data_IF_917182559385
#
_entry.id   IF_917182559385
#
_cell.length_a   1.000
_cell.length_b   1.000
_cell.length_c   1.000
_cell.angle_alpha   90.00
_cell.angle_beta   90.00
_cell.angle_gamma   90.00
#
_symmetry.space_group_name_H-M   'P 1'
#
loop_
_entity.id
_entity.type
_entity.pdbx_description
1 polymer ?
#
# COMPACT_ATOMS: atom_id res chain seq x y z
N UNK A 1 -15.74 1.76 2.68
CA UNK A 1 -14.68 0.33 2.09
C UNK A 1 -13.83 1.47 0.70
N UNK A 2 -13.28 0.46 -0.14
CA UNK A 2 -12.84 0.81 -1.56
C UNK A 2 -13.62 1.81 -2.26
N UNK A 3 -15.05 1.53 -2.42
CA UNK A 3 -15.86 2.02 -3.46
C UNK A 3 -16.43 3.35 -2.69
N UNK A 4 -16.41 3.85 -1.51
CA UNK A 4 -16.76 4.45 -0.47
C UNK A 4 -15.63 5.83 -1.04
N UNK A 5 -14.70 5.35 -0.86
CA UNK A 5 -13.26 6.32 -0.52
C UNK A 5 -13.42 6.90 -1.95
N UNK A 6 -13.36 5.97 -3.22
CA UNK A 6 -13.06 6.15 -4.19
C UNK A 6 -14.15 7.58 -4.98
N UNK A 7 -15.50 7.48 -4.54
CA UNK A 7 -16.76 7.93 -4.97
C UNK A 7 -16.23 9.60 -3.76
N UNK A 8 -15.74 9.68 -2.66
CA UNK A 8 -15.60 10.52 -2.01
C UNK A 8 -14.10 11.22 -2.74
N UNK A 9 -13.30 10.97 -3.14
CA UNK A 9 -12.52 11.16 -3.96
C UNK A 9 -12.79 12.03 -5.33
N UNK A 10 -13.69 11.23 -5.58
CA UNK A 10 -14.31 11.98 -6.97
C UNK A 10 -15.36 13.07 -6.75
N UNK A 11 -16.09 13.54 -5.64
CA UNK A 11 -16.82 14.04 -5.05
C UNK A 11 -15.81 15.72 -4.98
N UNK A 12 -14.80 15.50 -3.98
CA UNK A 12 -13.94 16.06 -3.59
C UNK A 12 -13.18 16.16 -4.87
N UNK A 13 -12.94 15.95 -5.99
CA UNK A 13 -12.66 16.37 -7.61
C UNK A 13 -10.72 16.09 -7.29
N UNK A 14 -10.68 15.27 -6.35
CA UNK A 14 -8.88 14.52 -5.95
C UNK A 14 -8.64 13.98 -7.24
N UNK A 15 -7.56 14.10 -7.92
CA UNK A 15 -6.86 13.79 -9.32
C UNK A 15 -6.19 12.79 -8.75
N UNK A 16 -6.29 11.77 -7.79
CA UNK A 16 -5.29 10.67 -7.36
C UNK A 16 -5.89 10.41 -5.92
N UNK A 17 -5.62 9.32 -5.83
CA UNK A 17 -5.50 8.28 -4.29
C UNK A 17 -4.80 7.70 -4.24
N UNK A 18 -3.56 7.30 -2.65
CA UNK A 18 -3.23 6.41 -2.39
C UNK A 18 -3.58 5.32 -1.14
N UNK A 19 -3.65 4.55 -1.81
CA UNK A 19 -3.37 2.98 -1.13
C UNK A 19 -2.11 2.65 -0.36
N UNK A 20 -2.02 2.33 1.04
CA UNK A 20 -0.95 2.53 1.68
C UNK A 20 -1.52 1.52 3.48
N UNK A 21 -1.90 -0.01 2.63
CA UNK A 21 -2.41 -0.85 3.77
C UNK A 21 -0.92 -1.17 4.53
N UNK A 22 -1.39 -1.54 6.27
CA UNK A 22 -0.04 -1.75 7.08
C UNK A 22 0.66 -3.15 6.89
N UNK A 23 1.72 -3.17 6.63
CA UNK A 23 2.39 -4.30 5.59
C UNK A 23 2.08 -5.20 4.84
N UNK A 24 1.13 -4.79 4.37
CA UNK A 24 0.36 -5.75 3.15
C UNK A 24 -0.11 -4.89 1.56
N UNK A 25 -0.39 -5.73 0.79
CA UNK A 25 -0.84 -5.15 -0.38
C UNK A 25 -1.81 -5.99 -0.86
N UNK A 26 -2.62 -6.30 0.13
CA UNK A 26 -3.84 -7.58 -0.65
C UNK A 26 -4.99 -6.45 -1.41
N UNK A 27 -5.31 -5.57 -1.13
CA UNK A 27 -6.02 -4.37 -1.60
C UNK A 27 -5.74 -3.46 -3.31
N UNK A 28 -4.52 -4.35 -3.09
CA UNK A 28 -3.83 -3.15 -4.46
C UNK A 28 -4.93 -3.45 -5.87
N UNK A 29 -4.76 -4.65 -5.81
CA UNK A 29 -5.68 -5.04 -7.42
C UNK A 29 -7.38 -4.09 -7.12
N UNK A 30 -8.09 -4.26 -6.33
CA UNK A 30 -9.47 -3.85 -6.14
C UNK A 30 -9.37 -2.72 -6.28
N UNK A 31 -8.17 -1.78 -5.79
CA UNK A 31 -8.53 -0.37 -5.45
C UNK A 31 -7.48 0.04 -6.60
N UNK A 32 -6.92 -0.39 -7.55
CA UNK A 32 -6.55 0.33 -8.90
C UNK A 32 -7.71 0.05 -9.86
N UNK A 33 -8.32 -1.08 -9.97
CA UNK A 33 -9.76 -1.41 -10.77
C UNK A 33 -10.48 -0.02 -10.46
N UNK A 34 -10.74 0.06 -9.03
CA UNK A 34 -12.03 1.05 -8.64
C UNK A 34 -11.51 2.44 -9.33
N UNK A 35 -10.49 2.64 -8.55
CA UNK A 35 -9.96 3.99 -8.94
C UNK A 35 -10.08 4.61 -10.30
N UNK A 36 -9.65 3.88 -11.64
CA UNK A 36 -9.50 3.37 -13.08
C UNK A 36 -10.91 3.68 -13.73
N UNK A 37 -11.76 2.74 -12.82
CA UNK A 37 -13.33 3.22 -13.45
C UNK A 37 -13.86 4.37 -13.05
N UNK A 38 -13.42 5.04 -12.53
CA UNK A 38 -14.03 6.04 -11.69
C UNK A 38 -12.88 7.11 -12.28
N UNK A 39 -12.11 7.44 -13.17
CA UNK A 39 -11.11 8.51 -13.60
C UNK A 39 -9.97 8.74 -12.66
N UNK A 40 -9.79 8.14 -11.46
CA UNK A 40 -8.39 8.56 -10.27
C UNK A 40 -7.71 7.84 -10.45
N UNK A 41 -6.12 8.47 -10.58
CA UNK A 41 -5.20 8.05 -10.94
C UNK A 41 -5.24 6.90 -9.44
N UNK A 42 -4.72 6.21 -9.38
CA UNK A 42 -4.30 5.10 -8.40
C UNK A 42 -2.86 5.67 -7.85
N UNK A 43 -2.54 5.44 -6.43
CA UNK A 43 -1.25 5.07 -6.51
C UNK A 43 -0.79 4.19 -5.21
N UNK A 44 -0.12 3.22 -5.92
CA UNK A 44 0.23 1.87 -4.45
C UNK A 44 1.05 2.17 -3.57
N UNK A 45 1.01 1.71 -2.66
CA UNK A 45 2.14 1.86 -1.22
C UNK A 45 1.68 1.12 -0.44
N UNK A 46 2.28 0.88 0.67
CA UNK A 46 2.30 -0.18 2.19
C UNK A 46 2.81 0.72 2.95
N UNK A 47 2.36 0.78 4.55
CA UNK A 47 2.70 1.39 5.24
C UNK A 47 3.71 -0.48 5.85
N UNK A 48 5.21 -0.01 6.27
CA UNK A 48 6.02 -1.26 6.62
C UNK A 48 5.83 -0.87 8.13
N UNK A 49 6.37 -1.99 8.54
CA UNK A 49 6.93 -1.58 10.32
C UNK A 49 8.64 -2.51 10.52
N UNK A 50 9.22 -0.99 10.62
CA UNK A 50 10.59 -1.19 10.72
C UNK A 50 11.25 -1.58 11.86
N UNK A 51 11.95 -2.79 11.92
CA UNK A 51 12.95 -3.36 12.96
C UNK A 51 12.14 -3.94 13.97
N UNK A 52 11.30 -3.27 14.75
CA UNK A 52 10.10 -3.46 15.64
C UNK A 52 8.68 -3.44 14.91
N UNK A 53 7.82 -3.33 15.77
CA UNK A 53 5.92 -3.17 15.88
C UNK A 53 5.68 -1.75 15.81
N UNK A 54 6.59 -0.93 16.74
CA UNK A 54 6.22 0.60 16.61
C UNK A 54 6.64 1.31 15.67
N UNK A 55 8.15 1.05 15.14
CA UNK A 55 8.63 2.24 14.13
C UNK A 55 8.10 1.83 13.06
N UNK A 56 7.23 2.68 11.76
CA UNK A 56 6.70 2.68 10.60
C UNK A 56 6.95 3.52 9.65
N UNK A 57 7.00 3.31 8.43
CA UNK A 57 7.18 3.41 6.92
C UNK A 57 6.22 3.80 5.99
N UNK A 58 5.74 5.20 5.66
CA UNK A 58 5.13 4.74 4.43
C UNK A 58 5.59 5.01 3.53
N UNK A 59 6.05 3.68 2.26
CA UNK A 59 5.76 3.71 1.13
C UNK A 59 5.49 3.72 0.32
N UNK A 60 5.46 4.48 -1.18
CA UNK A 60 4.75 4.32 -2.46
C UNK A 60 5.77 4.09 -3.40
N UNK A 61 5.21 3.40 -4.17
CA UNK A 61 5.80 2.42 -5.73
C UNK A 61 5.35 3.66 -7.32
N UNK A 62 6.52 4.85 -7.27
CA UNK A 62 6.14 5.32 -8.17
C UNK A 62 6.51 4.87 -9.54
N UNK A 63 7.06 3.46 -9.70
CA UNK A 63 7.20 2.81 -10.74
C UNK A 63 6.78 1.47 -10.65
N UNK A 64 6.70 0.90 -11.99
CA UNK A 64 6.92 -0.80 -11.96
C UNK A 64 8.01 -1.12 -11.30
N UNK A 65 9.18 -0.83 -11.62
CA UNK A 65 10.62 -1.59 -10.87
C UNK A 65 10.22 -0.86 -9.01
N UNK A 66 9.82 0.10 -8.79
CA UNK A 66 9.25 0.60 -7.54
C UNK A 66 8.29 -0.27 -6.65
N UNK A 67 7.27 -0.66 -7.48
CA UNK A 67 6.20 -1.87 -7.26
C UNK A 67 6.67 -3.06 -7.43
N UNK A 68 7.83 -3.28 -7.91
CA UNK A 68 8.40 -4.88 -7.47
C UNK A 68 9.27 -5.11 -6.46
N UNK A 69 9.79 -3.81 -6.01
CA UNK A 69 10.81 -3.97 -4.94
C UNK A 69 9.80 -3.55 -3.51
N UNK A 70 8.79 -2.75 -3.74
CA UNK A 70 7.65 -2.84 -2.48
C UNK A 70 7.39 -4.00 -2.36
N UNK A 71 6.80 -5.00 -3.53
CA UNK A 71 6.36 -5.75 -3.26
C UNK A 71 6.89 -7.02 -2.49
N UNK A 72 8.75 -6.98 -2.57
CA UNK A 72 9.59 -7.73 -2.20
C UNK A 72 9.65 -7.25 -1.03
N UNK A 73 9.87 -6.31 -0.37
CA UNK A 73 10.01 -5.67 0.92
C UNK A 73 8.74 -6.47 1.54
N UNK A 74 7.56 -5.91 1.24
CA UNK A 74 6.28 -6.58 1.97
C UNK A 74 5.95 -8.09 2.35
N UNK A 75 7.10 -8.60 1.55
CA UNK A 75 6.95 -10.41 1.41
C UNK A 75 8.17 -10.65 2.31
N UNK A 76 9.51 -10.01 1.91
CA UNK A 76 10.28 -10.26 3.18
C UNK A 76 10.03 -9.84 4.73
N UNK A 77 8.95 -9.03 5.30
CA UNK A 77 8.83 -8.57 6.41
C UNK A 77 7.93 -9.89 6.75
N UNK A 78 7.10 -10.76 6.06
CA UNK A 78 6.31 -12.20 6.58
C UNK A 78 7.46 -13.01 6.69
N UNK A 79 8.09 -13.46 5.51
CA UNK A 79 9.44 -14.52 5.53
C UNK A 79 10.04 -14.41 6.71
N UNK A 80 10.97 -12.94 6.87
CA UNK A 80 11.86 -13.23 7.29
C UNK A 80 11.87 -12.21 8.74
N UNK A 81 10.93 -11.19 8.53
CA UNK A 81 11.04 -10.59 10.05
C UNK A 81 10.60 -10.59 10.84
N UNK A 82 9.30 -11.72 10.97
CA UNK A 82 8.09 -11.98 11.62
C UNK A 82 8.51 -11.57 12.89
N UNK A 83 7.74 -10.99 14.45
CA UNK A 83 7.89 -10.60 15.77
C UNK A 83 6.83 -10.81 16.14
N UNK A 84 6.19 -11.74 16.68
CA UNK A 84 5.06 -12.29 17.70
C UNK A 84 3.70 -12.81 16.27
N UNK A 85 4.24 -12.67 15.47
CA UNK A 85 3.50 -12.92 13.89
C UNK A 85 3.21 -11.29 13.41
N UNK A 86 4.20 -10.10 14.03
CA UNK A 86 3.74 -9.08 13.02
C UNK A 86 4.81 -8.64 12.16
N UNK A 87 4.69 -8.91 10.87
CA UNK A 87 5.85 -8.60 10.04
C UNK A 87 6.54 -7.02 9.93
N UNK A 88 7.70 -7.45 10.51
CA UNK A 88 8.77 -6.48 10.36
C UNK A 88 9.47 -6.17 8.96
N UNK A 89 10.09 -5.15 8.69
CA UNK A 89 11.21 -5.37 7.74
C UNK A 89 12.54 -4.62 8.67
N UNK A 90 13.75 -5.20 8.52
CA UNK A 90 14.66 -4.87 8.86
C UNK A 90 15.58 -4.08 7.85
N UNK A 91 16.41 -2.96 8.65
CA UNK A 91 16.64 -1.87 7.77
C UNK A 91 18.08 -2.12 7.40
#
# INVERSE_FOLDING_TARGET
RIPDLVNAAVKDQMPALALTDLSNLHAAVKFYNSCLKKGIKPLLGSTIRLDDAQHRATLLAMSNVGWKSLTEIVSRGFIEGQQLSIPCVKK
#
